data_IF_362592586318
#
_entry.id   IF_362592586318
#
_cell.length_a   1.000
_cell.length_b   1.000
_cell.length_c   1.000
_cell.angle_alpha   90.00
_cell.angle_beta   90.00
_cell.angle_gamma   90.00
#
_symmetry.space_group_name_H-M   'P 1'
#
loop_
_entity.id
_entity.type
_entity.pdbx_description
1 polymer ?
#
# COMPACT_ATOMS: atom_id res chain seq x y z
N UNK A 1 -23.07 -26.21 -76.37
CA UNK A 1 -21.67 -26.03 -75.36
C UNK A 1 -21.90 -25.29 -73.99
N UNK A 2 -21.51 -26.07 -72.95
CA UNK A 2 -22.28 -25.16 -71.79
C UNK A 2 -20.45 -24.39 -71.03
N UNK A 3 -21.19 -22.93 -71.43
CA UNK A 3 -20.37 -21.55 -71.63
C UNK A 3 -19.30 -21.66 -69.76
N UNK A 4 -19.88 -23.00 -68.72
CA UNK A 4 -19.48 -22.67 -67.30
C UNK A 4 -18.06 -23.80 -67.75
N UNK A 5 -17.79 -24.47 -68.68
CA UNK A 5 -16.94 -25.21 -68.68
C UNK A 5 -15.71 -24.84 -69.63
N UNK A 6 -15.51 -23.13 -69.86
CA UNK A 6 -14.70 -22.31 -70.59
C UNK A 6 -14.16 -21.30 -69.30
N UNK A 7 -14.61 -21.44 -68.19
CA UNK A 7 -14.24 -20.14 -67.22
C UNK A 7 -13.27 -21.32 -66.77
N UNK A 8 -12.09 -20.30 -66.20
CA UNK A 8 -11.02 -20.32 -65.15
C UNK A 8 -11.39 -19.68 -64.03
N UNK A 9 -12.28 -20.69 -63.17
CA UNK A 9 -12.84 -20.47 -61.85
C UNK A 9 -12.01 -21.07 -60.55
N UNK A 10 -12.02 -19.69 -59.74
CA UNK A 10 -11.03 -20.21 -58.47
C UNK A 10 -11.42 -21.37 -57.68
N UNK A 11 -10.56 -22.69 -57.90
CA UNK A 11 -10.69 -24.23 -57.13
C UNK A 11 -10.22 -23.85 -56.15
N UNK A 12 -10.70 -24.07 -55.11
CA UNK A 12 -10.01 -24.78 -53.52
C UNK A 12 -10.58 -25.04 -52.02
N UNK A 13 -10.00 -26.12 -51.81
CA UNK A 13 -10.30 -26.71 -50.49
C UNK A 13 -10.36 -25.99 -49.29
N UNK A 14 -9.98 -25.00 -49.26
CA UNK A 14 -10.27 -23.89 -48.30
C UNK A 14 -11.85 -23.67 -48.16
N UNK A 15 -12.16 -24.00 -46.99
CA UNK A 15 -13.94 -23.85 -46.12
C UNK A 15 -14.16 -22.49 -46.35
N UNK A 16 -15.04 -22.18 -46.72
CA UNK A 16 -15.65 -20.78 -46.36
C UNK A 16 -16.14 -20.16 -45.06
N UNK A 17 -16.36 -21.01 -43.93
CA UNK A 17 -16.86 -21.22 -42.71
C UNK A 17 -15.65 -21.85 -41.99
N UNK A 18 -14.74 -21.00 -40.82
CA UNK A 18 -14.03 -21.10 -40.70
C UNK A 18 -13.50 -21.89 -39.65
N UNK A 19 -14.94 -22.28 -38.81
CA UNK A 19 -15.25 -23.34 -37.58
C UNK A 19 -13.84 -23.25 -36.53
N UNK A 20 -13.78 -22.02 -36.16
CA UNK A 20 -12.24 -22.07 -35.29
C UNK A 20 -12.48 -23.26 -33.79
N UNK A 21 -13.64 -22.85 -33.42
CA UNK A 21 -13.29 -23.84 -32.41
C UNK A 21 -13.14 -25.04 -32.29
N UNK A 22 -13.28 -26.02 -33.18
CA UNK A 22 -12.88 -27.05 -33.61
C UNK A 22 -11.51 -27.31 -34.33
N UNK A 23 -10.82 -25.95 -35.55
CA UNK A 23 -9.57 -26.00 -36.57
C UNK A 23 -8.86 -25.43 -35.36
N UNK A 24 -9.07 -24.41 -34.06
CA UNK A 24 -7.65 -24.02 -33.47
C UNK A 24 -6.95 -25.61 -32.55
N UNK A 25 -8.16 -26.30 -32.53
CA UNK A 25 -7.68 -27.63 -31.12
C UNK A 25 -6.69 -28.41 -32.49
N UNK A 26 -7.32 -28.47 -33.43
CA UNK A 26 -6.45 -29.17 -34.45
C UNK A 26 -5.02 -28.81 -34.74
N UNK A 27 -5.18 -27.67 -35.39
CA UNK A 27 -4.00 -26.40 -35.18
C UNK A 27 -2.92 -26.63 -34.08
N UNK A 28 -3.25 -26.68 -33.05
CA UNK A 28 -2.32 -26.30 -31.82
C UNK A 28 -2.03 -27.97 -31.52
N UNK A 29 -3.05 -29.06 -31.97
CA UNK A 29 -2.55 -30.36 -31.87
C UNK A 29 -1.38 -30.82 -32.47
N UNK A 30 -1.66 -30.32 -33.85
CA UNK A 30 -0.44 -30.43 -34.61
C UNK A 30 1.00 -29.93 -34.48
N UNK A 31 0.45 -28.61 -33.74
CA UNK A 31 1.78 -27.78 -33.29
C UNK A 31 2.58 -29.11 -32.10
N UNK A 32 1.88 -28.96 -31.29
CA UNK A 32 2.77 -30.16 -30.31
C UNK A 32 3.18 -31.16 -30.48
N UNK A 33 2.12 -31.96 -32.04
CA UNK A 33 2.81 -33.43 -31.96
C UNK A 33 3.63 -33.12 -33.15
N UNK A 34 4.23 -31.99 -33.52
CA UNK A 34 5.55 -31.62 -34.76
C UNK A 34 6.57 -30.90 -33.70
N UNK A 35 6.79 -31.13 -32.33
CA UNK A 35 8.06 -30.55 -31.71
C UNK A 35 7.79 -28.75 -32.16
N UNK A 36 6.25 -27.97 -32.72
CA UNK A 36 6.84 -26.66 -32.96
C UNK A 36 7.83 -25.69 -32.92
N UNK A 37 8.12 -25.89 -31.27
CA UNK A 37 8.88 -24.84 -30.44
C UNK A 37 10.26 -25.04 -30.42
N UNK A 38 10.67 -26.35 -30.48
CA UNK A 38 11.45 -27.35 -30.37
C UNK A 38 12.51 -27.04 -31.64
N UNK A 39 11.74 -26.74 -32.85
CA UNK A 39 11.94 -26.53 -34.36
C UNK A 39 12.23 -25.10 -33.96
N UNK A 40 11.37 -24.23 -34.04
CA UNK A 40 12.08 -22.65 -33.88
C UNK A 40 13.07 -22.33 -32.83
N UNK A 41 13.30 -22.80 -31.73
CA UNK A 41 14.44 -23.07 -30.89
C UNK A 41 15.82 -23.20 -31.72
N UNK A 42 15.77 -24.37 -32.58
CA UNK A 42 16.82 -25.02 -33.60
C UNK A 42 16.96 -24.14 -34.90
N UNK A 43 15.83 -23.38 -35.33
CA UNK A 43 16.23 -22.53 -36.32
C UNK A 43 16.60 -20.94 -35.54
N UNK A 44 17.20 -21.02 -34.19
CA UNK A 44 17.11 -19.57 -33.90
C UNK A 44 18.59 -19.46 -33.71
N UNK A 45 19.19 -20.65 -33.52
CA UNK A 45 20.69 -21.32 -33.42
C UNK A 45 21.66 -20.16 -33.96
N UNK A 46 22.96 -19.54 -33.62
CA UNK A 46 23.33 -18.53 -34.25
C UNK A 46 22.88 -17.52 -34.70
N UNK A 47 21.21 -17.12 -34.35
CA UNK A 47 20.59 -15.39 -34.92
C UNK A 47 20.78 -14.73 -33.81
N UNK A 48 20.87 -13.20 -33.31
CA UNK A 48 20.45 -12.72 -32.67
C UNK A 48 19.82 -13.04 -31.70
N UNK A 49 20.11 -12.73 -30.37
CA UNK A 49 19.15 -13.11 -29.11
C UNK A 49 18.09 -11.59 -28.84
N UNK A 50 16.38 -12.05 -28.71
CA UNK A 50 15.77 -10.85 -28.51
C UNK A 50 14.83 -11.98 -27.26
N UNK A 51 14.92 -11.29 -25.73
CA UNK A 51 14.84 -11.73 -25.03
C UNK A 51 13.65 -10.92 -24.17
N UNK A 52 12.23 -11.21 -24.34
CA UNK A 52 10.83 -11.14 -23.84
C UNK A 52 10.96 -11.57 -22.27
N UNK A 53 11.09 -10.94 -21.16
CA UNK A 53 11.05 -11.53 -19.78
C UNK A 53 9.44 -11.41 -19.53
N UNK A 54 9.14 -12.84 -19.17
CA UNK A 54 7.62 -13.01 -18.57
C UNK A 54 7.17 -12.61 -17.35
N UNK A 55 6.44 -11.66 -17.16
CA UNK A 55 6.23 -11.04 -15.85
C UNK A 55 5.19 -12.33 -15.22
N UNK A 56 5.63 -13.19 -13.99
CA UNK A 56 4.68 -14.45 -13.72
C UNK A 56 3.38 -13.83 -13.24
N UNK A 57 2.36 -14.27 -13.96
CA UNK A 57 0.81 -14.50 -12.67
C UNK A 57 1.17 -15.26 -11.58
N UNK A 58 0.59 -14.39 -10.82
CA UNK A 58 -0.12 -15.27 -9.51
C UNK A 58 -1.51 -16.47 -10.02
N UNK A 59 -0.40 -17.49 -9.06
CA UNK A 59 -1.07 -19.24 -9.60
C UNK A 59 -2.08 -19.67 -8.68
N UNK A 60 -3.41 -18.77 -8.79
CA UNK A 60 -4.58 -18.76 -7.63
C UNK A 60 -5.91 -18.41 -8.06
N UNK A 61 -6.00 -18.64 -9.40
CA UNK A 61 -7.08 -18.55 -10.74
C UNK A 61 -7.30 -18.69 -11.43
N UNK A 62 -8.77 -19.04 -12.29
CA UNK A 62 -8.43 -19.36 -13.93
C UNK A 62 -7.30 -18.02 -14.58
N UNK A 63 -7.63 -18.51 -15.29
CA UNK A 63 -7.11 -16.86 -16.23
C UNK A 63 -8.32 -15.75 -16.76
N UNK A 64 -8.06 -14.56 -16.80
CA UNK A 64 -9.35 -13.67 -17.37
C UNK A 64 -8.68 -12.75 -18.58
N UNK A 65 -9.57 -11.69 -18.92
CA UNK A 65 -9.35 -11.35 -20.25
C UNK A 65 -8.06 -10.20 -20.27
N UNK A 66 -7.75 -9.48 -18.94
CA UNK A 66 -6.20 -8.94 -19.01
C UNK A 66 -5.31 -9.98 -19.17
N UNK A 67 -5.05 -11.49 -18.11
CA UNK A 67 -4.14 -12.19 -19.12
C UNK A 67 -4.07 -12.89 -20.00
N UNK A 68 -5.19 -12.66 -20.86
CA UNK A 68 -5.34 -12.97 -22.66
C UNK A 68 -5.21 -12.10 -23.24
N UNK A 69 -5.23 -10.74 -23.12
CA UNK A 69 -4.39 -9.56 -22.98
C UNK A 69 -2.93 -9.34 -23.21
N UNK A 70 -2.50 -9.63 -22.09
CA UNK A 70 -1.12 -9.66 -21.73
C UNK A 70 -0.31 -10.67 -22.70
N UNK A 71 -0.85 -11.74 -22.32
CA UNK A 71 0.00 -13.16 -22.85
C UNK A 71 0.09 -13.08 -24.61
N UNK A 72 -1.32 -12.62 -25.25
CA UNK A 72 -1.04 -12.33 -26.51
C UNK A 72 -0.37 -11.51 -27.35
N UNK A 73 -0.07 -10.34 -26.58
CA UNK A 73 0.94 -8.83 -27.10
C UNK A 73 1.85 -9.55 -27.02
N UNK A 74 2.32 -10.66 -25.71
CA UNK A 74 4.32 -11.45 -25.31
C UNK A 74 4.48 -12.03 -26.84
N UNK A 75 3.12 -12.92 -27.08
CA UNK A 75 3.21 -13.67 -27.97
C UNK A 75 3.71 -13.45 -29.89
N UNK A 76 2.30 -12.27 -29.91
CA UNK A 76 2.89 -11.26 -31.11
C UNK A 76 4.12 -11.23 -31.38
N UNK A 77 4.56 -9.97 -30.41
CA UNK A 77 6.22 -9.84 -30.36
C UNK A 77 6.99 -10.65 -30.63
N UNK A 78 7.20 -11.84 -29.86
CA UNK A 78 7.88 -13.05 -30.48
C UNK A 78 7.94 -13.65 -31.38
N UNK A 79 6.63 -14.25 -31.99
CA UNK A 79 6.24 -14.64 -33.21
C UNK A 79 7.09 -13.52 -34.38
N UNK A 80 6.96 -12.29 -34.29
CA UNK A 80 7.46 -11.25 -35.33
C UNK A 80 8.91 -10.94 -35.27
N UNK A 81 9.64 -11.32 -33.99
CA UNK A 81 10.62 -11.14 -33.40
C UNK A 81 11.54 -12.46 -34.51
N UNK A 82 10.91 -13.90 -34.60
CA UNK A 82 11.26 -15.00 -35.00
C UNK A 82 11.31 -14.94 -36.30
N UNK A 83 10.22 -14.32 -36.72
CA UNK A 83 9.85 -14.40 -38.17
C UNK A 83 11.04 -13.35 -38.90
N UNK A 84 11.28 -12.05 -38.05
CA UNK A 84 12.52 -11.22 -38.02
C UNK A 84 13.76 -11.48 -38.34
N UNK A 85 14.40 -12.85 -38.33
CA UNK A 85 15.38 -13.64 -38.07
C UNK A 85 15.83 -13.16 -36.44
N UNK A 86 15.23 -13.22 -35.50
CA UNK A 86 16.14 -12.97 -34.00
C UNK A 86 15.72 -14.57 -33.12
N UNK A 87 16.41 -14.82 -32.35
CA UNK A 87 16.37 -15.95 -31.64
C UNK A 87 15.98 -15.11 -30.28
N UNK A 88 14.30 -15.39 -30.17
CA UNK A 88 13.56 -14.95 -29.18
C UNK A 88 12.60 -16.66 -28.34
N UNK A 89 13.80 -16.86 -27.25
CA UNK A 89 13.18 -17.93 -26.33
C UNK A 89 11.70 -17.23 -25.49
N UNK A 90 11.06 -18.00 -25.27
CA UNK A 90 10.04 -17.23 -24.30
C UNK A 90 9.89 -18.33 -23.35
N UNK A 91 10.50 -18.13 -21.97
CA UNK A 91 10.24 -19.04 -20.88
C UNK A 91 9.14 -18.52 -20.23
N UNK A 92 7.95 -19.07 -19.95
CA UNK A 92 6.94 -18.46 -18.90
C UNK A 92 7.02 -18.97 -17.56
N UNK A 93 6.71 -18.05 -16.64
CA UNK A 93 6.73 -18.12 -15.05
C UNK A 93 5.55 -18.23 -14.33
N UNK A 94 5.53 -18.20 -12.94
CA UNK A 94 4.49 -18.26 -12.12
C UNK A 94 5.38 -17.32 -10.91
N UNK A 95 4.07 -16.75 -10.04
CA UNK A 95 4.24 -16.64 -8.59
C UNK A 95 3.35 -17.84 -7.87
N UNK A 96 4.56 -18.08 -6.83
CA UNK A 96 3.43 -19.64 -6.32
C UNK A 96 3.86 -18.91 -4.60
N UNK A 97 3.64 -18.03 -4.43
CA UNK A 97 3.72 -17.76 -2.76
C UNK A 97 2.95 -16.43 -2.46
N UNK A 98 2.84 -16.26 -1.12
CA UNK A 98 2.45 -15.06 -0.89
C UNK A 98 0.97 -15.31 -0.02
N UNK A 99 0.07 -14.19 0.24
CA UNK A 99 -1.00 -14.31 0.98
C UNK A 99 -2.18 -14.46 0.33
N UNK A 100 -2.17 -14.06 -1.31
CA UNK A 100 -3.47 -14.72 -2.13
C UNK A 100 -3.66 -16.17 -2.32
N UNK A 101 -2.63 -17.16 -2.17
CA UNK A 101 -2.46 -18.55 -2.04
C UNK A 101 -2.93 -18.91 -0.44
N UNK A 102 -2.12 -18.89 0.15
CA UNK A 102 -2.43 -18.75 1.69
C UNK A 102 -3.82 -18.93 2.16
N UNK A 103 -4.67 -17.85 1.66
CA UNK A 103 -6.19 -17.20 2.53
C UNK A 103 -7.29 -18.00 1.65
N UNK A 104 -6.85 -18.72 0.31
CA UNK A 104 -7.79 -19.60 -0.98
C UNK A 104 -7.47 -20.55 0.02
N UNK A 105 -6.01 -21.27 0.31
CA UNK A 105 -5.96 -22.34 0.96
C UNK A 105 -6.45 -22.13 2.58
N UNK A 106 -6.72 -21.41 3.15
CA UNK A 106 -7.59 -21.72 4.67
C UNK A 106 -8.92 -21.38 4.29
N UNK A 107 -9.09 -20.84 3.11
CA UNK A 107 -10.99 -20.75 3.64
C UNK A 107 -11.11 -22.61 2.40
N UNK A 108 -10.03 -23.26 1.60
CA UNK A 108 -10.73 -24.36 1.53
C UNK A 108 -10.68 -25.49 3.02
N UNK A 109 -9.64 -24.85 3.51
CA UNK A 109 -9.58 -26.26 4.79
C UNK A 109 -10.61 -25.39 6.03
N UNK A 110 -11.46 -24.27 5.99
CA UNK A 110 -12.51 -23.84 6.75
C UNK A 110 -11.79 -23.62 8.30
N UNK A 111 -12.59 -24.83 8.89
CA UNK A 111 -11.86 -24.85 10.29
C UNK A 111 -10.50 -25.74 10.88
N UNK A 112 -10.41 -26.48 10.28
CA UNK A 112 -9.21 -27.21 10.15
C UNK A 112 -7.77 -26.52 10.10
N UNK A 113 -8.48 -25.03 9.44
CA UNK A 113 -6.51 -24.86 9.78
C UNK A 113 -6.16 -24.31 11.26
N UNK A 114 -6.92 -24.38 12.02
CA UNK A 114 -6.52 -23.82 13.46
C UNK A 114 -5.75 -25.24 14.03
N UNK A 115 -6.07 -26.60 13.06
CA UNK A 115 -5.37 -27.85 13.43
C UNK A 115 -4.35 -28.59 12.56
N UNK A 116 -3.47 -27.54 11.82
CA UNK A 116 -2.44 -28.32 11.09
C UNK A 116 -1.01 -27.49 11.32
N UNK A 117 -0.20 -27.56 11.25
CA UNK A 117 1.12 -27.15 11.32
C UNK A 117 1.53 -26.30 10.41
N UNK A 118 2.49 -25.29 10.49
CA UNK A 118 2.92 -24.30 9.41
C UNK A 118 3.47 -25.34 8.45
N UNK A 119 4.23 -26.08 8.63
CA UNK A 119 4.61 -27.17 7.70
C UNK A 119 4.21 -28.14 6.42
N UNK A 120 2.74 -28.35 7.13
CA UNK A 120 1.35 -29.08 6.15
C UNK A 120 0.92 -27.90 6.05
N UNK A 121 0.58 -26.85 6.17
CA UNK A 121 -0.37 -25.76 5.45
C UNK A 121 1.02 -24.99 4.39
N UNK A 122 2.39 -25.11 4.68
CA UNK A 122 2.95 -24.89 3.42
C UNK A 122 2.94 -25.80 2.48
N UNK A 123 3.30 -27.07 2.70
CA UNK A 123 2.66 -28.42 1.68
C UNK A 123 1.32 -27.85 0.54
N UNK A 124 0.11 -28.08 1.59
CA UNK A 124 -1.15 -27.17 1.43
C UNK A 124 -1.01 -26.07 0.14
N UNK A 125 -0.66 -25.20 0.75
CA UNK A 125 0.14 -23.80 -0.48
C UNK A 125 0.48 -24.33 -2.02
N UNK A 126 1.83 -25.43 -1.68
CA UNK A 126 2.75 -25.51 -2.38
C UNK A 126 1.54 -26.91 -3.61
N UNK A 127 0.87 -27.27 -3.25
CA UNK A 127 -0.13 -28.36 -3.49
C UNK A 127 -1.31 -27.52 -4.69
N UNK A 128 -1.25 -26.50 -4.04
CA UNK A 128 -2.41 -25.52 -4.38
C UNK A 128 -2.06 -25.02 -5.85
N UNK A 129 -0.82 -24.27 -5.48
CA UNK A 129 0.13 -23.75 -6.46
C UNK A 129 -0.08 -24.68 -7.90
N UNK A 130 0.81 -25.44 -7.13
CA UNK A 130 1.28 -26.69 -8.66
C UNK A 130 -0.65 -27.13 -9.56
N UNK A 131 -1.15 -26.84 -8.75
CA UNK A 131 -2.96 -27.23 -9.52
C UNK A 131 -3.05 -26.10 -10.51
N UNK A 132 -2.87 -24.77 -10.00
CA UNK A 132 -3.47 -23.97 -10.78
C UNK A 132 -2.08 -22.99 -11.81
N UNK A 133 -0.63 -23.17 -11.67
CA UNK A 133 0.05 -23.52 -12.34
C UNK A 133 -0.45 -24.71 -13.60
N UNK A 134 -0.70 -26.06 -13.76
CA UNK A 134 -1.27 -26.77 -14.57
C UNK A 134 -2.84 -26.11 -15.22
N UNK A 135 -3.41 -25.72 -14.80
CA UNK A 135 -4.97 -25.20 -15.42
C UNK A 135 -4.56 -24.14 -16.48
N UNK A 136 -4.08 -22.83 -15.29
CA UNK A 136 -3.71 -21.72 -16.38
C UNK A 136 -2.41 -21.75 -17.52
N UNK A 137 -1.70 -22.97 -17.39
CA UNK A 137 -0.41 -23.52 -18.52
C UNK A 137 -1.37 -23.48 -19.52
N UNK A 138 -2.20 -24.89 -19.32
CA UNK A 138 -3.39 -25.56 -20.74
C UNK A 138 -4.37 -24.19 -21.22
N UNK A 139 -4.55 -23.07 -20.47
CA UNK A 139 -5.52 -22.46 -20.90
C UNK A 139 -4.73 -20.85 -21.40
N UNK A 140 -3.58 -20.88 -21.19
CA UNK A 140 -2.81 -20.05 -22.25
C UNK A 140 -2.45 -20.72 -23.77
N UNK A 141 -2.05 -22.22 -23.51
CA UNK A 141 -1.72 -23.14 -24.56
C UNK A 141 -2.91 -22.55 -25.59
N UNK A 142 -4.13 -22.93 -24.93
CA UNK A 142 -5.75 -22.38 -25.82
C UNK A 142 -5.75 -21.30 -26.62
N UNK A 143 -4.71 -20.40 -25.87
CA UNK A 143 -4.83 -18.67 -26.44
C UNK A 143 -3.79 -19.08 -27.79
N UNK A 144 -3.16 -20.11 -27.68
CA UNK A 144 -1.90 -20.42 -28.86
C UNK A 144 -0.77 -19.59 -28.75
N UNK A 145 -0.59 -19.48 -27.70
CA UNK A 145 0.77 -18.80 -27.26
C UNK A 145 2.34 -20.01 -27.40
N UNK A 146 3.17 -19.59 -27.77
CA UNK A 146 4.14 -20.25 -27.99
C UNK A 146 5.19 -19.96 -27.22
N UNK A 147 5.38 -21.11 -26.34
CA UNK A 147 6.85 -20.83 -24.80
C UNK A 147 7.15 -22.65 -24.75
N UNK A 148 8.35 -22.34 -23.72
CA UNK A 148 8.88 -23.25 -22.99
C UNK A 148 7.95 -23.60 -21.87
N UNK A 149 6.64 -24.41 -22.17
CA UNK A 149 5.62 -24.63 -21.21
C UNK A 149 6.48 -25.61 -20.14
N UNK A 150 7.17 -26.97 -20.85
CA UNK A 150 7.79 -27.78 -20.05
C UNK A 150 8.66 -27.51 -19.07
N UNK A 151 9.01 -26.41 -18.94
CA UNK A 151 10.56 -26.05 -18.29
C UNK A 151 10.25 -24.76 -17.69
N UNK A 152 9.26 -24.16 -17.06
CA UNK A 152 9.05 -22.62 -16.89
C UNK A 152 9.73 -22.28 -15.60
N UNK A 153 9.67 -21.18 -14.92
CA UNK A 153 10.41 -20.84 -14.25
C UNK A 153 8.94 -20.58 -12.93
N UNK A 154 9.29 -21.61 -11.95
CA UNK A 154 8.48 -21.18 -10.60
C UNK A 154 8.87 -20.46 -9.42
N UNK A 155 8.71 -19.54 -8.80
CA UNK A 155 9.28 -18.56 -7.81
C UNK A 155 9.30 -19.96 -6.51
N UNK A 156 8.23 -21.03 -6.48
CA UNK A 156 8.40 -21.32 -5.32
C UNK A 156 9.50 -23.00 -6.04
N UNK A 157 10.52 -22.81 -6.60
CA UNK A 157 11.46 -23.79 -7.50
C UNK A 157 12.13 -23.40 -6.24
N UNK A 158 13.17 -24.51 -5.69
CA UNK A 158 14.26 -24.67 -4.52
C UNK A 158 15.70 -23.34 -5.17
N UNK A 159 16.13 -23.80 -6.73
CA UNK A 159 16.93 -22.82 -7.27
C UNK A 159 16.63 -21.36 -7.38
N UNK A 160 14.96 -20.99 -7.41
CA UNK A 160 14.86 -20.07 -7.33
C UNK A 160 14.77 -19.12 -6.04
N UNK A 161 14.54 -19.60 -4.92
CA UNK A 161 14.26 -19.65 -3.36
C UNK A 161 15.95 -19.14 -3.09
N UNK A 162 16.96 -20.15 -3.85
CA UNK A 162 18.20 -19.94 -3.64
C UNK A 162 18.65 -18.52 -3.91
N UNK A 163 18.29 -18.50 -4.98
CA UNK A 163 19.12 -17.17 -5.51
C UNK A 163 18.07 -15.87 -4.70
N UNK A 164 17.08 -15.97 -4.71
CA UNK A 164 16.37 -14.96 -3.83
C UNK A 164 17.39 -14.99 -2.23
N UNK A 165 17.33 -15.75 -1.66
CA UNK A 165 18.50 -15.61 -0.87
C UNK A 165 19.23 -15.04 -0.60
N UNK A 166 20.34 -15.76 -1.87
CA UNK A 166 21.37 -15.12 -2.63
C UNK A 166 21.84 -13.11 -2.65
N UNK A 167 20.58 -13.08 -3.00
CA UNK A 167 20.94 -11.56 -3.19
C UNK A 167 19.67 -10.70 -2.08
N UNK A 168 19.35 -11.02 -1.52
CA UNK A 168 18.69 -10.52 0.28
C UNK A 168 20.36 -10.77 0.91
N UNK A 169 21.14 -11.60 0.94
CA UNK A 169 21.98 -11.85 1.44
C UNK A 169 23.79 -10.49 1.30
N UNK A 170 22.88 -10.29 -0.24
CA UNK A 170 24.22 -9.22 -0.77
C UNK A 170 23.62 -8.06 0.10
N UNK A 171 22.49 -7.77 -0.07
CA UNK A 171 21.39 -6.25 0.85
C UNK A 171 22.11 -6.48 1.94
N UNK A 172 22.06 -7.66 3.12
CA UNK A 172 22.42 -7.64 3.89
C UNK A 172 24.13 -7.07 4.34
N UNK A 173 24.58 -7.75 3.30
CA UNK A 173 26.22 -7.07 3.64
C UNK A 173 26.90 -6.07 3.00
N UNK A 174 26.00 -5.59 2.44
CA UNK A 174 26.42 -3.95 1.81
C UNK A 174 25.80 -3.08 2.60
N UNK A 175 25.08 -3.32 3.98
CA UNK A 175 24.41 -2.55 5.04
C UNK A 175 22.75 -1.61 4.47
N UNK A 176 22.48 -2.45 3.04
CA UNK A 176 21.31 -1.88 2.64
C UNK A 176 19.93 -2.45 3.15
N UNK A 177 19.72 -3.63 3.78
CA UNK A 177 19.15 -4.35 4.70
C UNK A 177 19.35 -4.11 6.28
N UNK A 178 18.30 -3.15 6.56
CA UNK A 178 18.32 -2.99 8.57
C UNK A 178 17.56 -3.29 8.88
N UNK A 179 16.84 -3.51 10.16
CA UNK A 179 15.78 -3.43 11.08
C UNK A 179 15.52 -2.22 11.77
N UNK A 180 13.80 -1.92 11.81
CA UNK A 180 13.70 -0.52 11.92
C UNK A 180 12.45 -1.06 12.76
N UNK A 181 11.52 0.05 13.90
CA UNK A 181 10.64 0.01 13.95
C UNK A 181 9.73 1.57 13.19
N UNK A 182 8.76 1.40 12.32
CA UNK A 182 8.47 2.02 11.51
C UNK A 182 6.97 2.20 11.66
N UNK A 183 5.61 2.92 11.25
CA UNK A 183 4.27 2.58 10.98
C UNK A 183 4.37 2.47 9.70
N UNK A 184 3.64 1.13 8.78
CA UNK A 184 3.65 0.48 8.33
C UNK A 184 2.02 0.47 7.92
N UNK A 185 1.41 0.31 6.95
CA UNK A 185 -0.11 -0.16 6.34
C UNK A 185 -0.02 -1.89 7.08
N UNK A 186 -0.93 -1.51 8.09
CA UNK A 186 -1.26 -3.40 8.73
C UNK A 186 -2.74 -3.38 8.51
N UNK A 187 -2.76 -4.64 8.31
CA UNK A 187 -4.23 -5.42 7.96
C UNK A 187 -4.43 -6.17 9.41
N UNK A 188 -5.26 -5.85 10.12
CA UNK A 188 -5.50 -6.50 11.55
C UNK A 188 -6.59 -7.37 11.07
N UNK A 189 -6.94 -7.78 9.49
CA UNK A 189 -7.57 -9.07 9.53
C UNK A 189 -6.59 -10.15 9.28
N UNK A 190 -5.90 -9.54 8.00
CA UNK A 190 -4.90 -10.68 7.11
C UNK A 190 -3.47 -10.90 8.72
N UNK A 191 -3.27 -10.40 9.74
CA UNK A 191 -2.40 -9.59 10.19
C UNK A 191 -0.98 -9.94 10.49
N UNK A 192 -0.89 -8.60 9.14
CA UNK A 192 0.28 -9.03 8.50
C UNK A 192 0.66 -7.32 7.86
N UNK A 193 1.85 -6.73 7.49
CA UNK A 193 2.29 -5.75 6.94
C UNK A 193 1.68 -5.50 5.53
N UNK A 194 1.18 -4.66 4.28
CA UNK A 194 1.30 -3.91 3.54
C UNK A 194 2.06 -3.86 3.31
N UNK A 195 2.48 -3.29 2.00
CA UNK A 195 2.98 -2.57 1.13
C UNK A 195 2.55 -1.78 -0.11
N UNK A 196 2.82 -0.28 -0.07
CA UNK A 196 1.58 1.01 -0.69
C UNK A 196 1.04 -0.12 -1.90
N UNK A 197 1.92 -0.17 -2.64
CA UNK A 197 1.30 -0.96 -3.82
C UNK A 197 -0.06 -2.09 -4.17
N UNK A 198 0.55 -3.13 -2.34
CA UNK A 198 -0.70 -3.69 -1.84
C UNK A 198 -1.84 -2.86 -1.06
N UNK A 199 -2.47 -1.69 -1.45
CA UNK A 199 -3.20 -1.03 -0.61
C UNK A 199 -4.33 0.00 -1.74
N UNK A 200 -5.60 -0.67 -1.69
CA UNK A 200 -6.61 0.02 -2.40
C UNK A 200 -7.47 1.45 -1.57
N UNK A 201 -8.27 2.21 -2.16
CA UNK A 201 -8.42 3.31 -1.77
C UNK A 201 -9.97 3.37 -1.69
N UNK A 202 -10.76 3.37 -1.09
CA UNK A 202 -12.37 3.09 -1.38
C UNK A 202 -13.33 3.87 0.03
N UNK A 203 -14.42 4.52 -0.28
CA UNK A 203 -14.79 5.36 0.88
C UNK A 203 -15.24 4.49 2.00
N UNK A 204 -14.94 5.16 3.13
CA UNK A 204 -14.98 5.00 4.09
C UNK A 204 -15.74 6.38 5.15
N UNK A 205 -16.97 5.70 6.31
CA UNK A 205 -17.44 6.74 6.94
C UNK A 205 -16.17 6.69 8.16
N UNK A 206 -15.67 8.01 8.65
CA UNK A 206 -15.21 8.01 10.19
C UNK A 206 -15.61 9.32 10.93
N UNK A 207 -15.58 8.94 12.11
CA UNK A 207 -15.67 10.12 12.99
C UNK A 207 -14.60 11.61 12.77
N UNK A 208 -14.79 12.44 12.64
CA UNK A 208 -14.47 13.52 12.60
C UNK A 208 -14.59 14.91 13.87
N UNK A 209 -13.37 14.77 14.61
CA UNK A 209 -13.57 15.52 16.17
C UNK A 209 -13.17 16.40 16.16
N UNK A 210 -13.21 17.35 16.87
CA UNK A 210 -12.10 18.73 17.45
C UNK A 210 -12.16 18.37 18.99
N UNK A 211 -10.98 18.71 19.37
CA UNK A 211 -10.04 17.93 20.66
C UNK A 211 -9.73 19.28 21.11
N UNK A 212 -9.91 19.70 22.40
CA UNK A 212 -8.97 20.75 23.00
C UNK A 212 -7.86 20.13 24.07
N UNK A 213 -6.82 20.41 23.98
CA UNK A 213 -5.63 19.85 24.92
C UNK A 213 -5.51 21.65 25.92
N UNK A 214 -5.72 21.07 27.21
CA UNK A 214 -5.49 22.43 27.85
C UNK A 214 -3.63 22.82 27.98
N UNK A 215 -3.72 24.06 27.87
CA UNK A 215 -2.39 24.61 28.13
C UNK A 215 -1.78 24.68 29.16
N UNK A 216 -0.69 23.93 29.65
CA UNK A 216 -0.13 23.97 31.00
C UNK A 216 0.71 25.37 31.27
N UNK A 217 1.82 25.69 29.97
CA UNK A 217 2.26 26.68 29.97
C UNK A 217 1.79 27.64 30.31
N UNK A 218 2.31 29.02 31.17
CA UNK A 218 1.56 30.47 31.11
C UNK A 218 2.24 31.01 29.83
N UNK A 219 1.43 30.99 29.17
CA UNK A 219 1.82 32.16 27.23
C UNK A 219 1.57 33.76 27.87
N UNK A 220 1.12 34.02 28.76
CA UNK A 220 0.45 35.27 28.89
C UNK A 220 1.57 36.28 29.09
N UNK A 221 2.96 36.00 29.36
CA UNK A 221 3.70 36.86 29.08
C UNK A 221 4.25 37.49 27.82
N UNK A 222 4.25 36.03 27.02
CA UNK A 222 4.47 36.94 25.32
C UNK A 222 3.09 37.46 24.88
N UNK A 223 1.89 36.77 24.65
CA UNK A 223 0.80 36.90 24.72
C UNK A 223 -0.40 37.99 26.08
N UNK A 224 -0.18 38.77 26.27
CA UNK A 224 -0.72 39.32 27.36
C UNK A 224 -2.67 38.89 27.49
N UNK A 225 -3.03 39.50 25.80
CA UNK A 225 -4.46 39.66 25.38
C UNK A 225 -5.56 38.14 26.13
N UNK A 226 -4.62 36.86 25.96
CA UNK A 226 -4.83 35.44 26.87
C UNK A 226 -4.79 35.35 28.22
N UNK A 227 -4.78 36.48 29.02
CA UNK A 227 -4.49 36.36 30.00
C UNK A 227 -5.80 36.49 30.93
N UNK A 228 -5.98 35.26 32.09
CA UNK A 228 -7.04 35.83 32.94
C UNK A 228 -8.36 34.30 32.38
N UNK A 229 -8.23 33.58 31.73
CA UNK A 229 -8.60 32.36 31.25
C UNK A 229 -7.86 31.37 30.99
N UNK A 230 -8.67 29.65 31.11
CA UNK A 230 -7.51 28.78 30.02
C UNK A 230 -7.42 28.94 28.73
N UNK A 231 -6.43 28.57 28.47
CA UNK A 231 -5.58 28.84 26.95
C UNK A 231 -5.71 26.93 26.47
N UNK A 232 -6.23 26.52 25.60
CA UNK A 232 -6.36 25.48 25.18
C UNK A 232 -5.91 25.25 23.57
N UNK A 233 -4.64 24.18 23.08
CA UNK A 233 -5.18 24.29 21.38
C UNK A 233 -5.84 23.09 20.97
N UNK A 234 -6.77 23.58 19.54
CA UNK A 234 -7.73 22.37 19.65
C UNK A 234 -7.52 21.86 18.37
N UNK A 235 -7.21 20.66 18.31
CA UNK A 235 -6.45 19.97 17.50
C UNK A 235 -7.75 19.30 16.53
N UNK A 236 -7.41 18.25 15.24
CA UNK A 236 -8.73 18.05 14.42
C UNK A 236 -8.30 16.81 13.96
N UNK A 237 -9.07 15.39 13.91
CA UNK A 237 -8.69 14.37 13.97
C UNK A 237 -9.93 13.40 13.50
N UNK A 238 -9.70 12.80 12.10
CA UNK A 238 -10.47 11.91 11.76
C UNK A 238 -10.25 10.10 12.46
N UNK A 239 -9.41 10.11 13.22
CA UNK A 239 -9.11 8.45 13.82
C UNK A 239 -8.44 8.62 15.49
N UNK A 240 -10.23 9.21 16.12
CA UNK A 240 -10.14 9.07 17.73
C UNK A 240 -9.20 8.01 18.45
N UNK A 241 -9.42 6.74 17.84
CA UNK A 241 -8.64 6.04 18.63
C UNK A 241 -6.94 6.39 18.26
N UNK A 242 -6.14 7.40 17.91
CA UNK A 242 -4.85 7.44 17.68
C UNK A 242 -4.51 8.50 18.94
N UNK A 243 -5.18 8.86 19.49
CA UNK A 243 -5.61 9.64 20.45
C UNK A 243 -4.86 9.04 21.53
N UNK A 244 -5.11 8.04 22.09
CA UNK A 244 -4.40 7.32 22.74
C UNK A 244 -2.91 7.22 22.94
N UNK A 245 -2.25 7.25 21.84
CA UNK A 245 -1.02 7.17 21.19
C UNK A 245 -0.29 8.44 20.98
N UNK A 246 -0.86 9.54 21.48
CA UNK A 246 -0.51 11.16 21.55
C UNK A 246 0.20 11.36 22.53
N UNK A 247 1.57 12.22 21.66
CA UNK A 247 2.92 12.26 22.45
C UNK A 247 3.32 13.84 21.92
N UNK A 248 2.67 14.48 20.86
CA UNK A 248 2.78 15.78 20.71
C UNK A 248 1.60 16.48 20.27
N UNK A 249 1.70 17.59 19.31
CA UNK A 249 1.19 18.99 18.72
C UNK A 249 1.68 19.48 17.50
N UNK A 250 1.56 19.09 16.41
CA UNK A 250 2.42 19.62 15.04
C UNK A 250 1.89 21.17 14.94
N UNK A 251 2.65 22.38 14.56
CA UNK A 251 2.14 23.24 13.96
C UNK A 251 2.74 23.61 13.19
N UNK A 252 2.68 24.30 12.17
CA UNK A 252 3.66 24.73 10.88
C UNK A 252 4.27 26.04 11.55
N UNK A 253 5.80 25.96 10.70
CA UNK A 253 6.71 27.04 11.62
C UNK A 253 5.91 28.43 11.11
N UNK A 254 4.94 28.45 8.89
CA UNK A 254 5.28 29.16 8.82
C UNK A 254 4.08 30.28 8.82
N UNK A 255 2.90 29.67 9.64
CA UNK A 255 1.56 30.07 9.40
C UNK A 255 1.57 30.82 10.70
N UNK A 256 0.62 31.82 10.66
CA UNK A 256 0.10 32.28 11.73
C UNK A 256 -1.39 31.30 12.75
N UNK A 257 -1.34 31.57 13.96
CA UNK A 257 -2.14 31.21 14.49
C UNK A 257 -2.85 32.25 15.47
N UNK A 258 -4.13 31.87 15.98
CA UNK A 258 -5.29 33.12 16.45
C UNK A 258 -5.52 32.02 17.97
N UNK A 259 -5.54 33.09 19.09
CA UNK A 259 -6.33 33.54 19.70
C UNK A 259 -7.93 33.59 19.62
N UNK A 260 -8.70 33.12 19.96
CA UNK A 260 -10.17 32.70 19.85
C UNK A 260 -10.64 32.83 21.03
N UNK A 261 -11.47 33.70 21.81
CA UNK A 261 -12.29 33.80 22.92
C UNK A 261 -13.82 33.45 22.49
N UNK A 262 -13.90 32.22 23.34
CA UNK A 262 -15.01 31.63 23.26
C UNK A 262 -16.45 31.87 24.32
N UNK A 263 -15.90 33.19 25.10
CA UNK A 263 -16.32 33.43 26.20
C UNK A 263 -15.86 32.69 27.91
N UNK A 264 -15.60 31.55 27.82
CA UNK A 264 -15.00 30.73 29.25
C UNK A 264 -13.51 30.46 29.00
N UNK A 265 -13.25 30.45 27.74
CA UNK A 265 -11.77 29.51 27.19
C UNK A 265 -11.28 30.59 26.32
N UNK A 266 -10.16 30.61 25.97
CA UNK A 266 -9.11 30.84 24.89
C UNK A 266 -8.93 29.51 24.02
N UNK A 267 -9.17 29.42 23.10
CA UNK A 267 -8.69 28.46 21.46
C UNK A 267 -8.26 28.62 20.65
N UNK A 268 -7.16 27.81 20.48
CA UNK A 268 -6.10 28.24 19.27
C UNK A 268 -6.35 26.76 18.80
N UNK A 269 -6.63 28.37 17.15
CA UNK A 269 -6.47 27.38 16.09
C UNK A 269 -5.48 28.24 14.66
N UNK A 270 -5.15 27.96 13.77
CA UNK A 270 -4.96 28.02 12.37
C UNK A 270 -5.21 29.67 12.06
N UNK A 271 -4.81 30.52 11.77
CA UNK A 271 -5.79 31.55 11.50
C UNK A 271 -6.60 31.64 10.26
N UNK A 272 -5.84 30.94 8.83
CA UNK A 272 -6.37 30.06 7.48
C UNK A 272 -7.63 29.62 7.94
N UNK A 273 -7.93 28.62 9.02
CA UNK A 273 -9.09 27.99 9.22
C UNK A 273 -9.97 28.24 10.33
N UNK A 274 -9.97 29.34 10.97
CA UNK A 274 -10.86 30.13 12.39
C UNK A 274 -12.49 29.69 11.63
N UNK A 275 -12.81 30.29 10.63
CA UNK A 275 -14.19 30.64 10.30
C UNK A 275 -14.32 29.69 10.04
N UNK A 276 -13.81 28.45 8.94
CA UNK A 276 -14.12 26.83 9.11
C UNK A 276 -14.45 26.37 10.23
N UNK A 277 -13.82 26.54 11.20
CA UNK A 277 -13.82 25.88 12.47
C UNK A 277 -14.88 26.43 13.16
N UNK A 278 -14.91 27.35 13.19
CA UNK A 278 -16.28 28.25 14.15
C UNK A 278 -17.35 27.97 13.52
N UNK A 279 -17.75 27.81 11.99
CA UNK A 279 -18.81 27.19 11.29
C UNK A 279 -19.21 26.06 11.42
N UNK A 280 -18.02 25.10 11.37
CA UNK A 280 -17.97 23.82 11.37
C UNK A 280 -18.55 23.02 13.32
N UNK A 281 -18.35 23.54 14.26
CA UNK A 281 -18.75 23.79 15.61
C UNK A 281 -19.63 24.60 16.17
N UNK A 282 -20.32 25.41 15.48
CA UNK A 282 -21.24 26.25 15.93
C UNK A 282 -21.13 27.02 17.04
N UNK A 283 -19.50 27.32 17.20
CA UNK A 283 -18.89 28.20 17.99
C UNK A 283 -19.29 29.64 17.76
N UNK A 284 -19.34 30.96 18.80
CA UNK A 284 -19.60 32.21 18.46
C UNK A 284 -17.71 32.47 19.46
N UNK A 285 -17.17 33.00 18.27
CA UNK A 285 -15.96 33.53 19.48
C UNK A 285 -15.16 34.37 18.27
N UNK A 286 -14.13 35.49 19.23
CA UNK A 286 -13.69 36.66 18.37
C UNK A 286 -12.08 36.51 18.48
N UNK A 287 -11.49 36.60 17.37
CA UNK A 287 -10.16 36.57 17.61
C UNK A 287 -9.58 37.71 18.51
N UNK A 288 -8.95 37.54 19.54
CA UNK A 288 -8.63 38.40 20.56
C UNK A 288 -6.84 38.69 20.23
N UNK A 289 -5.91 37.86 19.55
CA UNK A 289 -4.85 38.08 19.17
C UNK A 289 -4.48 36.78 17.74
N UNK A 290 -3.35 37.52 17.94
CA UNK A 290 -2.49 36.62 16.41
C UNK A 290 -1.28 36.70 16.35
N UNK A 291 -0.33 35.76 16.19
CA UNK A 291 0.91 34.91 16.35
C UNK A 291 1.54 33.81 15.48
N UNK A 292 2.63 33.86 15.66
CA UNK A 292 3.63 32.87 15.51
C UNK A 292 3.69 31.71 15.56
N UNK A 293 3.72 30.39 15.29
CA UNK A 293 3.80 29.24 15.81
C UNK A 293 4.70 28.81 17.12
N UNK A 294 6.04 29.94 17.05
CA UNK A 294 6.80 29.64 17.72
C UNK A 294 7.26 30.40 19.33
N UNK A 295 5.71 31.13 19.18
CA UNK A 295 5.49 31.31 20.66
C UNK A 295 4.93 29.77 21.60
N UNK A 296 4.83 29.11 20.70
CA UNK A 296 4.14 27.86 21.52
C UNK A 296 4.93 26.63 21.32
N UNK A 297 6.16 26.75 20.70
CA UNK A 297 7.10 26.24 20.38
C UNK A 297 7.99 25.84 21.79
N UNK A 298 7.64 23.66 21.94
CA UNK A 298 8.01 23.38 23.17
C UNK A 298 7.42 23.68 24.46
N UNK A 299 6.24 24.18 24.12
CA UNK A 299 4.70 24.12 25.56
C UNK A 299 4.50 22.95 25.31
N UNK A 300 4.40 23.02 26.68
CA UNK A 300 3.42 21.30 27.14
C UNK A 300 1.86 21.65 27.53
N UNK A 301 0.79 20.68 26.39
CA UNK A 301 -0.21 20.60 27.05
C UNK A 301 -0.53 19.25 27.72
N UNK A 302 -1.65 19.50 28.44
CA UNK A 302 -2.26 18.35 29.13
C UNK A 302 -2.91 17.31 28.26
N UNK A 303 -2.35 16.16 28.18
CA UNK A 303 -3.38 15.25 27.54
C UNK A 303 -4.77 15.07 27.91
N UNK A 304 -5.64 15.27 27.24
CA UNK A 304 -7.42 15.08 27.53
C UNK A 304 -7.51 14.53 28.20
N UNK A 305 -7.38 12.90 28.43
CA UNK A 305 -7.96 12.10 29.42
C UNK A 305 -6.67 10.87 30.15
N UNK A 306 -5.51 11.19 29.98
CA UNK A 306 -4.43 10.76 30.58
C UNK A 306 -3.21 11.78 31.06
N UNK A 307 -2.82 11.44 32.32
CA UNK A 307 -1.76 12.06 33.15
C UNK A 307 -0.61 11.64 32.63
N UNK A 308 -0.28 12.40 31.56
CA UNK A 308 0.72 12.96 30.78
C UNK A 308 1.08 14.14 29.40
N UNK A 309 1.62 14.68 29.71
CA UNK A 309 2.00 15.99 29.35
C UNK A 309 2.33 15.44 27.42
N UNK A 310 1.47 16.63 26.06
CA UNK A 310 1.76 16.16 25.15
C UNK A 310 2.40 17.78 24.50
N UNK A 311 3.94 17.51 24.14
CA UNK A 311 5.02 18.88 23.93
C UNK A 311 3.98 19.31 22.49
N UNK A 312 4.30 20.64 22.08
CA UNK A 312 3.84 21.54 21.13
C UNK A 312 5.44 21.17 19.87
N UNK A 313 5.11 20.77 18.82
CA UNK A 313 6.26 20.72 17.97
C UNK A 313 6.04 21.38 16.69
N UNK A 314 7.28 21.51 15.81
CA UNK A 314 6.60 22.47 14.58
C UNK A 314 7.46 21.44 13.56
N UNK A 315 6.29 20.91 12.49
CA UNK A 315 6.35 20.65 11.41
C UNK A 315 5.61 21.18 9.70
N UNK A 316 6.72 21.09 9.05
CA UNK A 316 5.97 21.29 7.58
C UNK A 316 4.84 20.67 6.90
N UNK A 317 4.76 19.20 7.28
CA UNK A 317 3.63 18.51 7.05
C UNK A 317 2.32 18.90 7.47
N UNK A 318 1.63 20.33 8.72
CA UNK A 318 0.75 20.86 8.61
C UNK A 318 0.00 21.24 7.53
N UNK A 319 -0.87 21.12 7.45
CA UNK A 319 -1.55 22.65 6.17
C UNK A 319 -2.81 23.03 6.43
N UNK A 320 -3.36 23.71 6.04
CA UNK A 320 -4.82 24.84 6.19
C UNK A 320 -5.42 24.11 5.11
N UNK A 321 -5.83 23.06 4.91
CA UNK A 321 -6.78 22.29 3.47
C UNK A 321 -7.74 21.93 4.42
N UNK A 322 -7.92 21.22 5.91
CA UNK A 322 -9.00 20.92 7.10
C UNK A 322 -8.42 20.82 7.88
N UNK A 323 -9.37 21.00 8.91
CA UNK A 323 -8.83 21.18 10.54
C UNK A 323 -8.93 22.28 11.07
N UNK A 324 -7.76 22.22 12.00
CA UNK A 324 -7.84 23.55 12.90
C UNK A 324 -6.11 24.13 12.49
N UNK A 325 -5.35 23.73 12.02
CA UNK A 325 -3.80 23.74 11.54
C UNK A 325 -2.97 22.74 12.82
N UNK A 326 -3.50 22.39 13.80
CA UNK A 326 -2.94 22.08 14.69
C UNK A 326 -3.08 20.74 15.09
N UNK A 327 -2.29 19.62 14.64
CA UNK A 327 -2.21 17.94 14.02
C UNK A 327 -1.63 17.42 15.32
N UNK A 328 -2.54 16.47 15.88
CA UNK A 328 -1.98 15.51 17.15
C UNK A 328 -1.17 14.92 16.44
N UNK A 329 0.05 14.34 17.38
CA UNK A 329 1.28 13.20 16.60
C UNK A 329 0.78 12.29 17.72
N UNK A 330 1.36 10.97 16.81
CA UNK A 330 1.03 9.86 17.37
C UNK A 330 1.80 9.32 16.57
N UNK A 331 3.47 8.90 17.02
CA UNK A 331 4.46 8.90 15.76
C UNK A 331 4.23 7.06 16.10
N UNK A 332 3.59 6.03 16.25
CA UNK A 332 3.40 4.83 15.80
C UNK A 332 2.72 4.59 15.09
N UNK A 333 1.32 5.74 14.76
CA UNK A 333 0.56 5.96 13.65
C UNK A 333 0.32 6.67 12.83
N UNK A 334 1.14 7.19 12.43
CA UNK A 334 1.63 8.33 11.05
C UNK A 334 2.91 8.65 10.47
N UNK A 335 2.85 8.21 8.91
CA UNK A 335 4.48 8.46 8.56
C UNK A 335 5.33 9.68 9.01
N UNK A 336 4.43 10.97 8.80
CA UNK A 336 4.49 12.16 9.08
C UNK A 336 4.91 12.49 10.78
N UNK A 337 4.24 11.82 11.53
CA UNK A 337 4.48 11.98 12.91
C UNK A 337 5.58 11.37 13.54
N UNK A 338 5.78 10.14 12.36
CA UNK A 338 7.52 9.34 12.47
C UNK A 338 8.20 10.19 12.75
N UNK A 339 8.30 10.95 11.50
CA UNK A 339 9.63 11.45 11.22
C UNK A 339 9.66 12.69 11.78
N UNK A 340 8.62 13.21 12.53
CA UNK A 340 8.46 14.45 13.49
C UNK A 340 8.94 14.05 15.08
N UNK A 341 8.62 12.67 15.24
CA UNK A 341 9.15 11.62 16.27
C UNK A 341 10.71 11.66 16.50
N UNK A 342 10.97 10.94 15.31
CA UNK A 342 12.61 10.71 15.16
C UNK A 342 13.21 12.18 15.34
N UNK A 343 12.88 13.24 14.84
CA UNK A 343 13.38 14.24 14.52
C UNK A 343 13.84 15.25 16.26
N UNK A 344 12.55 15.11 16.69
CA UNK A 344 12.86 15.51 18.20
C UNK A 344 12.96 14.76 19.69
N UNK A 345 13.17 13.19 18.90
CA UNK A 345 13.29 12.10 20.00
C UNK A 345 12.29 11.54 20.66
N UNK A 346 11.28 11.88 20.19
CA UNK A 346 9.88 11.04 21.18
C UNK A 346 9.60 9.54 20.69
N UNK A 347 9.40 8.88 21.53
CA UNK A 347 9.15 7.22 21.44
C UNK A 347 8.17 6.99 20.43
N UNK A 348 8.36 5.47 19.64
CA UNK A 348 7.67 5.59 18.77
C UNK A 348 6.39 4.57 18.95
N UNK A 349 5.34 5.26 19.91
CA UNK A 349 4.76 4.58 20.80
C UNK A 349 3.26 4.08 20.40
N UNK A 350 3.40 2.54 20.23
CA UNK A 350 2.00 1.87 19.69
C UNK A 350 1.46 1.11 20.81
N UNK A 351 0.53 1.25 21.10
CA UNK A 351 -0.44 0.61 22.37
C UNK A 351 -1.33 -0.20 21.30
N UNK A 352 -1.12 -0.86 19.88
CA UNK A 352 -2.00 -1.73 19.59
C UNK A 352 -1.57 -2.95 19.20
N UNK A 353 -2.34 -4.36 19.22
CA UNK A 353 -1.95 -5.15 18.67
C UNK A 353 -1.91 -5.83 17.19
N UNK A 354 -0.91 -7.16 16.85
CA UNK A 354 -1.69 -7.97 15.67
C UNK A 354 -2.89 -7.85 15.14
N UNK A 355 -4.00 -7.82 16.27
CA UNK A 355 -5.07 -8.02 15.24
C UNK A 355 -5.85 -6.46 15.36
N UNK A 356 -5.63 -5.78 15.78
CA UNK A 356 -5.52 -4.04 15.34
C UNK A 356 -6.67 -4.05 16.92
N UNK A 357 -5.89 -4.35 18.29
CA UNK A 357 -7.09 -4.40 19.56
C UNK A 357 -5.72 -3.85 20.56
N UNK A 358 -6.23 -2.66 21.28
CA UNK A 358 -5.60 -2.34 22.50
C UNK A 358 -4.94 -3.34 23.15
N UNK A 359 -3.63 -2.99 23.55
CA UNK A 359 -3.11 -3.48 24.74
C UNK A 359 -3.83 -3.60 26.18
N UNK A 360 -3.86 -5.05 26.42
CA UNK A 360 -4.97 -5.47 27.76
C UNK A 360 -4.25 -3.97 28.90
N UNK A 361 -3.30 -3.53 28.97
CA UNK A 361 -2.75 -2.60 29.85
C UNK A 361 -2.92 -1.28 29.75
N UNK A 362 -3.97 -0.98 28.28
CA UNK A 362 -4.10 0.60 27.70
C UNK A 362 -5.14 0.96 28.55
N UNK A 363 -5.17 2.22 30.03
CA UNK A 363 -6.52 2.64 30.63
C UNK A 363 -7.66 3.22 29.66
N UNK A 364 -9.08 2.45 30.42
CA UNK A 364 -9.96 3.35 29.78
C UNK A 364 -10.20 2.16 28.14
N UNK A 365 -9.27 1.69 27.34
CA UNK A 365 -9.35 1.03 25.97
C UNK A 365 -9.01 -0.12 25.92
N UNK A 366 -8.81 -0.88 27.26
CA UNK A 366 -7.58 -2.47 26.74
C UNK A 366 -8.24 -3.60 25.98
N UNK A 367 -8.16 -4.17 25.09
CA UNK A 367 -8.64 -5.31 24.48
C UNK A 367 -9.48 -4.78 23.49
N UNK A 368 -9.57 -3.68 23.40
CA UNK A 368 -11.22 -2.90 22.17
C UNK A 368 -10.59 -3.25 20.93
N UNK A 369 -11.21 -3.38 19.74
CA UNK A 369 -10.53 -3.31 18.48
C UNK A 369 -10.76 -2.01 18.38
N UNK A 370 -9.51 -1.10 17.54
CA UNK A 370 -9.70 0.16 17.31
C UNK A 370 -10.60 0.97 16.57
N UNK A 371 -11.20 0.49 15.75
CA UNK A 371 -12.69 1.22 15.16
C UNK A 371 -13.71 1.41 16.14
N UNK A 372 -14.03 0.30 16.97
CA UNK A 372 -15.04 0.22 17.74
C UNK A 372 -14.74 1.09 19.11
N UNK A 373 -13.37 1.24 19.31
CA UNK A 373 -12.88 2.44 20.73
C UNK A 373 -13.05 3.97 19.84
N UNK A 374 -13.20 4.29 18.72
CA UNK A 374 -13.62 5.72 18.78
C UNK A 374 -15.13 5.95 19.81
N UNK A 375 -15.83 4.99 19.36
CA UNK A 375 -17.32 5.64 20.57
C UNK A 375 -16.65 5.77 21.54
N UNK A 376 -16.31 4.98 22.54
CA UNK A 376 -15.35 5.14 23.91
C UNK A 376 -14.53 6.16 23.73
N UNK A 377 -13.70 6.59 22.89
CA UNK A 377 -12.54 7.46 23.00
C UNK A 377 -13.70 8.68 22.92
N UNK A 378 -14.56 8.87 22.30
CA UNK A 378 -15.43 10.28 22.23
C UNK A 378 -16.38 10.27 23.41
N UNK A 379 -16.80 9.59 24.01
CA UNK A 379 -18.21 9.11 24.69
C UNK A 379 -16.60 9.71 26.33
N UNK A 380 -14.92 9.38 26.23
CA UNK A 380 -14.49 9.70 26.88
C UNK A 380 -13.33 11.17 27.27
N UNK A 381 -13.68 11.93 25.88
CA UNK A 381 -13.66 13.12 25.73
C UNK A 381 -14.60 14.11 25.86
N UNK A 382 -16.06 13.32 25.97
CA UNK A 382 -16.84 14.05 27.08
C UNK A 382 -17.57 14.32 27.94
N UNK A 383 -16.90 13.12 28.78
CA UNK A 383 -16.91 13.02 30.34
C UNK A 383 -15.85 14.03 30.64
N UNK A 384 -14.57 14.23 30.33
CA UNK A 384 -13.31 14.82 30.75
C UNK A 384 -13.72 16.44 29.94
N UNK A 385 -14.88 16.51 29.64
CA UNK A 385 -14.80 18.04 28.73
C UNK A 385 -14.15 18.69 27.90
N UNK A 386 -13.31 17.57 27.21
CA UNK A 386 -12.38 17.50 26.22
C UNK A 386 -12.74 18.04 24.46
N UNK A 387 -14.29 17.27 24.31
CA UNK A 387 -14.34 17.25 23.30
C UNK A 387 -15.00 18.64 23.10
N UNK A 388 -14.89 19.19 21.48
CA UNK A 388 -15.64 20.42 21.30
C UNK A 388 -16.69 20.21 20.39
N UNK A 389 -16.37 19.27 19.75
CA UNK A 389 -17.49 18.76 18.33
C UNK A 389 -17.55 17.36 17.85
N UNK A 390 -18.48 16.88 17.59
CA UNK A 390 -18.00 15.34 16.31
C UNK A 390 -18.90 15.35 15.61
N UNK A 391 -18.60 15.08 14.30
CA UNK A 391 -19.26 14.57 13.37
C UNK A 391 -19.25 13.51 12.75
N UNK A 392 -19.58 12.84 11.66
CA UNK A 392 -19.32 11.94 10.85
C UNK A 392 -19.04 12.40 9.37
N UNK A 393 -17.57 11.83 8.85
CA UNK A 393 -17.43 12.12 7.38
C UNK A 393 -16.89 11.15 6.36
N UNK A 394 -17.06 10.76 5.06
CA UNK A 394 -16.95 9.84 4.54
C UNK A 394 -15.51 10.86 3.69
N UNK A 395 -15.13 9.76 3.40
CA UNK A 395 -13.53 10.05 2.79
C UNK A 395 -13.16 8.89 2.48
N UNK A 396 -12.06 8.96 1.54
CA UNK A 396 -11.36 8.04 1.08
C UNK A 396 -10.17 7.40 1.62
N UNK A 397 -10.14 6.42 2.25
CA UNK A 397 -10.10 5.57 3.02
C UNK A 397 -9.00 4.08 2.61
N UNK A 398 -7.53 4.03 3.39
CA UNK A 398 -6.89 2.97 2.95
C UNK A 398 -7.47 1.72 3.39
N UNK A 399 -7.86 0.87 2.50
CA UNK A 399 -7.97 -0.71 2.42
C UNK A 399 -7.32 -1.84 1.97
N UNK A 400 -7.24 -3.04 2.90
CA UNK A 400 -6.67 -4.10 1.80
C UNK A 400 -7.00 -4.78 0.50
N UNK A 401 -6.17 -4.75 -0.21
CA UNK A 401 -6.39 -5.19 -1.55
C UNK A 401 -7.04 -6.14 -1.77
N UNK A 402 -6.80 -7.24 -0.56
CA UNK A 402 -7.30 -8.81 -0.35
C UNK A 402 -8.46 -9.12 -0.05
N UNK A 403 -8.72 -8.72 1.28
CA UNK A 403 -9.65 -8.60 2.20
C UNK A 403 -10.55 -7.62 1.97
N UNK A 404 -10.45 -6.19 1.45
CA UNK A 404 -11.31 -5.55 0.88
C UNK A 404 -11.56 -4.70 2.04
N UNK A 405 -11.23 -4.83 3.45
CA UNK A 405 -11.34 -4.21 4.97
C UNK A 405 -10.42 -2.95 5.34
N UNK A 406 -10.77 -2.09 5.76
CA UNK A 406 -10.03 -1.14 6.69
C UNK A 406 -8.94 -1.39 7.03
N UNK A 407 -7.24 -0.49 6.70
CA UNK A 407 -6.18 -0.97 7.29
C UNK A 407 -5.98 -0.18 8.39
N UNK A 408 -4.65 0.09 9.36
CA UNK A 408 -4.52 1.18 9.79
C UNK A 408 -2.96 1.16 9.95
N UNK A 409 -2.10 2.39 10.15
CA UNK A 409 -1.19 2.80 10.83
C UNK A 409 -0.97 2.20 11.38
N UNK A 410 0.33 1.00 11.90
CA UNK A 410 0.85 0.71 13.05
C UNK A 410 2.47 0.69 12.90
N UNK A 411 3.12 1.04 14.24
CA UNK A 411 4.34 0.59 14.26
C UNK A 411 4.95 -0.69 14.70
N UNK A 412 5.65 -0.99 13.76
CA UNK A 412 6.21 -2.74 13.84
C UNK A 412 7.26 -2.89 13.59
N UNK A 413 8.10 -3.74 14.42
CA UNK A 413 9.93 -3.76 13.96
C UNK A 413 9.54 -4.98 12.47
N UNK A 414 10.06 -4.00 11.55
CA UNK A 414 10.07 -4.73 10.12
C UNK A 414 11.59 -4.53 9.37
N UNK A 415 11.63 -5.28 8.74
CA UNK A 415 13.08 -6.00 8.07
C UNK A 415 12.73 -4.63 6.64
N UNK A 416 13.74 -3.67 6.32
CA UNK A 416 13.23 -2.94 4.96
C UNK A 416 14.62 -2.74 3.86
N UNK A 417 14.56 -3.07 2.88
CA UNK A 417 15.73 -2.13 2.31
C UNK A 417 15.32 -0.98 1.98
N UNK A 418 16.58 -0.03 2.24
CA UNK A 418 17.00 1.38 2.64
C UNK A 418 17.36 1.86 0.91
N UNK A 419 16.43 2.32 0.47
CA UNK A 419 16.19 3.47 -1.03
C UNK A 419 17.48 4.46 -0.90
N UNK A 420 18.03 5.03 0.26
CA UNK A 420 19.07 6.03 -0.28
C UNK A 420 20.49 5.57 -0.17
N UNK A 421 20.43 4.06 0.53
CA UNK A 421 21.61 3.56 1.32
C UNK A 421 22.48 3.06 -0.27
N UNK A 422 23.65 3.08 -0.57
CA UNK A 422 24.34 2.77 -1.92
C UNK A 422 23.46 3.08 -2.65
N UNK A 423 23.03 4.24 -2.57
CA UNK A 423 22.17 5.07 -3.89
C UNK A 423 21.56 4.70 -4.33
N UNK A 424 20.88 3.91 -4.11
CA UNK A 424 19.92 2.90 -4.66
C UNK A 424 18.97 3.63 -5.42
N UNK A 425 17.94 4.76 -5.33
CA UNK A 425 16.94 5.56 -5.42
C UNK A 425 17.90 6.24 -6.85
N UNK A 426 18.87 6.59 -6.73
CA UNK A 426 19.40 7.97 -7.82
C UNK A 426 19.75 6.44 -8.57
N UNK A 427 20.76 5.35 -8.58
CA UNK A 427 20.53 4.40 -9.87
C UNK A 427 19.55 3.83 -10.27
N UNK A 428 18.35 3.46 -9.33
CA UNK A 428 17.36 3.02 -10.03
C UNK A 428 16.83 4.16 -11.16
N UNK A 429 16.38 5.69 -10.84
CA UNK A 429 16.20 6.47 -11.31
C UNK A 429 16.75 6.95 -12.83
N UNK A 430 18.31 6.98 -12.86
CA UNK A 430 19.01 6.95 -14.05
C UNK A 430 18.96 5.96 -14.92
N UNK A 431 18.68 4.65 -14.14
CA UNK A 431 17.95 3.70 -15.06
C UNK A 431 17.04 3.85 -15.93
N UNK A 432 16.09 4.20 -15.17
CA UNK A 432 14.82 4.37 -15.75
C UNK A 432 14.48 5.36 -16.95
N UNK A 433 15.91 6.04 -17.03
CA UNK A 433 16.05 7.03 -18.13
C UNK A 433 16.59 6.42 -19.29
N UNK A 434 16.94 5.48 -19.22
CA UNK A 434 18.06 4.25 -19.80
C UNK A 434 16.85 3.79 -20.84
N UNK A 435 15.98 3.09 -20.20
CA UNK A 435 14.93 2.54 -20.72
C UNK A 435 14.33 3.29 -21.66
N UNK A 436 13.96 1.83 -23.02
CA UNK A 436 12.91 2.61 -23.83
C UNK A 436 11.26 2.65 -23.23
N UNK A 437 10.50 3.54 -23.55
CA UNK A 437 8.97 3.45 -22.82
C UNK A 437 8.04 3.60 -23.88
N UNK A 438 7.09 2.44 -23.95
CA UNK A 438 6.06 2.32 -24.87
C UNK A 438 4.80 2.05 -23.76
N UNK A 439 3.85 2.96 -24.28
CA UNK A 439 4.00 4.01 -23.94
C UNK A 439 4.77 5.56 -23.73
N UNK A 440 5.16 6.46 -23.89
CA UNK A 440 6.40 7.01 -23.05
C UNK A 440 6.39 7.94 -21.98
N UNK A 441 4.80 7.75 -21.81
CA UNK A 441 4.16 8.32 -20.69
C UNK A 441 4.46 7.81 -19.37
N UNK A 442 4.72 6.64 -19.61
CA UNK A 442 5.02 5.12 -18.65
C UNK A 442 6.45 5.93 -17.86
N UNK A 443 7.35 6.62 -18.72
CA UNK A 443 8.70 6.66 -17.97
C UNK A 443 8.34 7.79 -16.47
N UNK A 444 7.69 8.50 -16.67
CA UNK A 444 7.40 10.25 -15.71
C UNK A 444 6.18 9.20 -14.82
N UNK A 445 5.30 7.86 -15.06
CA UNK A 445 4.31 7.65 -13.81
C UNK A 445 5.42 6.25 -12.78
N UNK A 446 6.74 5.95 -13.42
CA UNK A 446 7.57 4.99 -12.68
C UNK A 446 8.48 6.20 -12.05
N UNK A 447 8.58 6.78 -12.87
CA UNK A 447 9.82 7.64 -12.34
C UNK A 447 9.39 8.72 -10.76
N UNK A 448 8.60 8.87 -11.16
CA UNK A 448 7.65 9.61 -9.91
C UNK A 448 7.21 8.56 -8.99
N UNK A 449 7.05 7.51 -9.18
CA UNK A 449 6.46 6.27 -7.96
C UNK A 449 7.67 6.35 -7.57
N UNK A 450 9.16 6.04 -7.72
CA UNK A 450 10.35 5.57 -7.24
C UNK A 450 11.29 6.90 -6.61
N UNK A 451 10.79 8.02 -7.24
CA UNK A 451 11.35 9.20 -6.68
C UNK A 451 11.14 9.40 -5.16
N UNK A 452 9.59 9.37 -5.00
CA UNK A 452 8.98 9.26 -3.80
C UNK A 452 9.02 8.21 -2.87
N UNK A 453 9.65 7.01 -3.62
CA UNK A 453 9.45 5.62 -2.55
C UNK A 453 9.88 5.46 -1.34
N UNK A 454 9.17 5.01 -0.34
CA UNK A 454 9.69 4.88 0.85
C UNK A 454 10.75 3.57 0.98
N UNK A 455 11.65 3.89 2.18
CA UNK A 455 11.97 2.40 2.30
C UNK A 455 11.07 1.39 2.10
N UNK A 456 11.55 0.42 1.42
CA UNK A 456 10.82 -1.54 1.35
C UNK A 456 10.90 -1.71 2.20
N UNK A 457 9.85 -2.03 2.77
CA UNK A 457 9.35 -3.08 4.32
C UNK A 457 9.21 -4.72 3.04
N UNK A 458 10.15 -5.03 3.37
CA UNK A 458 10.41 -6.98 3.14
C UNK A 458 10.02 -7.84 3.73
N UNK A 459 9.69 -7.85 5.02
CA UNK A 459 9.35 -8.96 5.95
C UNK A 459 7.39 -8.92 5.90
N UNK A 460 7.23 -10.25 6.58
CA UNK A 460 6.03 -10.57 6.72
C UNK A 460 5.61 -11.22 7.12
N UNK A 461 4.59 -11.26 8.47
CA UNK A 461 4.52 -12.17 9.45
C UNK A 461 3.55 -13.08 9.01
N UNK A 462 3.81 -13.90 7.90
CA UNK A 462 3.08 -15.15 7.48
C UNK A 462 3.94 -16.51 7.24
#
# INVERSE_FOLDING_TARGET
>A
MEYKNTLNLPVTEFPMKANLVQKELEILAEWEKSGLYDKLAEAGKGRPLYILHDGPPYANGHIHIGHALNKILKDIILKSKRMSGFAAPYVPGWDCHGLPIELQVEKNLGSRKHQISKLEMRKQCREYAAKFVEIQRQEFQRLGVLGDWSNPYLTMNPHYEGITAGELARFAANGGLYKGKKPVHWCSSCGTALAEAEVEYADHKSPSIYVKFALKDDISTELPQVSGKNVSVVIWTTTPWTLPANLAIALHPDFEYVAVDTGNEFLIVAAGLVDAFLQATGLNGTVIATFTASILEKKLCRHPFYDRDSVILLGEHVTLEAGTGCVHTAPGHGQDDYELGLKFGLDIYNPVDNRGRFLENIEFFGGQFVFDANRSVIEKLEEVGALVFAREVSHSYPHCWRCKKPIIFRATEQWFISMEKNNLRVKALEEINKVQWIPRWGRDRIFGMIENRPHWCISRQR
#
